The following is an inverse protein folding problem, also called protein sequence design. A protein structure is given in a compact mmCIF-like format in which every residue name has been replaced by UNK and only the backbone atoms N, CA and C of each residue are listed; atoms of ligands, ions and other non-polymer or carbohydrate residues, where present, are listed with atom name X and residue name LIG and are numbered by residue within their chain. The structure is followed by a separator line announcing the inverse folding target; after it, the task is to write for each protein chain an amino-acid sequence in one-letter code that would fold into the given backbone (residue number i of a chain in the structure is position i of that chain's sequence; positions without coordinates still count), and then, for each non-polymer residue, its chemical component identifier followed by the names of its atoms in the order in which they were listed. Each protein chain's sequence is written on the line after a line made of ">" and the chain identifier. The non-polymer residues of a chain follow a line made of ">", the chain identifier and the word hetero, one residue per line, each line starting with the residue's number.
data_IF_429471132619
#
_entry.id   IF_429471132619
#
_cell.length_a   1.000
_cell.length_b   1.000
_cell.length_c   1.000
_cell.angle_alpha   90.00
_cell.angle_beta   90.00
_cell.angle_gamma   90.00
#
_symmetry.space_group_name_H-M   'P 1'
#
loop_
_entity.id
_entity.type
_entity.pdbx_description
1 polymer ?
#
# COMPACT_ATOMS: atom_id res chain seq x y z
N UNK A 1 -19.39 30.44 -25.09
CA UNK A 1 -18.38 29.69 -24.79
C UNK A 1 -17.89 30.55 -23.69
N UNK A 2 -18.01 30.20 -22.53
CA UNK A 2 -17.80 31.37 -21.38
C UNK A 2 -17.99 29.63 -20.17
N UNK A 3 -18.30 28.69 -20.21
CA UNK A 3 -18.47 27.93 -18.82
C UNK A 3 -17.02 26.68 -18.59
N UNK A 4 -15.51 26.86 -19.49
CA UNK A 4 -15.04 26.33 -19.41
C UNK A 4 -13.83 26.40 -18.42
N UNK A 5 -13.70 27.88 -18.37
CA UNK A 5 -12.80 28.72 -17.53
C UNK A 5 -12.70 28.49 -16.18
N UNK A 6 -13.92 28.70 -15.23
CA UNK A 6 -14.58 28.84 -14.06
C UNK A 6 -13.83 27.40 -13.17
N UNK A 7 -13.77 25.93 -13.96
CA UNK A 7 -13.35 24.80 -13.24
C UNK A 7 -12.05 25.16 -12.88
N UNK A 8 -11.20 25.51 -13.75
CA UNK A 8 -9.83 25.17 -13.92
C UNK A 8 -8.99 26.67 -12.98
N UNK A 9 -9.22 27.36 -12.46
CA UNK A 9 -8.95 28.63 -11.95
C UNK A 9 -9.33 27.98 -9.80
N UNK A 10 -10.93 27.63 -9.65
CA UNK A 10 -11.13 27.10 -8.49
C UNK A 10 -10.06 26.09 -8.27
N UNK A 11 -9.78 25.25 -9.16
CA UNK A 11 -8.85 23.98 -8.43
C UNK A 11 -7.31 24.07 -8.70
N UNK A 12 -7.19 25.26 -9.32
CA UNK A 12 -5.32 25.82 -8.89
C UNK A 12 -5.54 26.53 -7.72
N UNK A 13 -6.34 27.25 -7.71
CA UNK A 13 -7.03 28.01 -5.86
C UNK A 13 -6.72 27.02 -4.84
N UNK A 14 -7.28 26.46 -5.05
CA UNK A 14 -8.16 25.08 -3.43
C UNK A 14 -6.12 24.49 -3.76
N UNK A 15 -5.56 23.98 -4.64
CA UNK A 15 -4.13 23.15 -4.56
C UNK A 15 -2.98 24.43 -3.94
N UNK A 16 -3.14 25.58 -3.75
CA UNK A 16 -2.54 26.48 -3.24
C UNK A 16 -2.77 26.69 -1.75
N UNK A 17 -3.92 26.35 -1.14
CA UNK A 17 -3.94 26.23 0.10
C UNK A 17 -3.82 25.41 0.82
N UNK A 18 -3.21 24.07 -0.04
CA UNK A 18 -2.68 22.67 0.89
C UNK A 18 -1.18 22.66 0.37
N UNK A 19 -0.77 23.17 -0.23
CA UNK A 19 0.79 23.67 -0.75
C UNK A 19 1.34 24.62 0.71
N UNK A 20 0.52 24.57 2.15
CA UNK A 20 1.41 25.57 3.17
C UNK A 20 3.34 24.84 2.35
N UNK A 21 3.80 26.12 2.07
CA UNK A 21 5.12 26.03 2.21
C UNK A 21 5.91 24.97 2.85
N UNK A 22 6.58 24.06 2.80
CA UNK A 22 6.85 23.09 3.89
C UNK A 22 7.99 24.11 4.98
N UNK A 23 7.34 23.91 5.91
CA UNK A 23 8.57 25.09 6.79
C UNK A 23 9.90 24.72 7.05
N UNK A 24 10.48 25.80 6.84
CA UNK A 24 12.12 25.80 6.44
C UNK A 24 12.65 25.68 7.67
N UNK A 25 12.97 23.98 8.20
CA UNK A 25 13.41 23.27 9.19
C UNK A 25 14.54 22.71 8.62
N UNK A 26 15.85 23.47 9.01
CA UNK A 26 17.30 23.58 8.27
C UNK A 26 17.62 21.73 9.00
N UNK A 27 18.24 21.13 7.82
CA UNK A 27 18.66 19.66 8.06
C UNK A 27 19.83 19.79 8.40
N UNK A 28 20.45 18.66 9.08
CA UNK A 28 21.09 18.08 10.32
C UNK A 28 22.00 17.75 9.03
N UNK A 29 22.99 18.46 8.49
CA UNK A 29 24.48 17.35 7.38
C UNK A 29 25.00 16.78 8.39
N UNK A 30 25.77 15.80 7.69
CA UNK A 30 26.30 14.80 8.06
C UNK A 30 27.84 14.89 8.85
N UNK A 31 28.36 14.23 9.82
CA UNK A 31 29.67 14.90 9.99
C UNK A 31 30.72 14.23 9.42
N UNK A 32 31.36 15.08 9.49
CA UNK A 32 33.21 14.86 8.56
C UNK A 32 32.59 13.60 7.13
N UNK A 33 31.81 14.25 6.07
CA UNK A 33 31.18 13.64 4.99
C UNK A 33 31.76 14.58 3.62
N UNK A 34 32.71 15.74 4.17
CA UNK A 34 33.15 16.31 3.12
C UNK A 34 34.46 15.74 2.56
N UNK A 35 35.18 15.61 1.24
CA UNK A 35 36.89 14.93 1.24
C UNK A 35 37.04 15.79 0.21
N UNK A 36 38.52 15.74 -0.24
CA UNK A 36 38.54 16.12 -1.59
C UNK A 36 38.18 15.89 -2.55
N UNK A 37 38.27 14.57 -2.90
CA UNK A 37 37.06 14.26 -4.17
C UNK A 37 36.07 13.91 -4.53
N UNK A 38 35.35 13.70 -3.10
CA UNK A 38 33.90 13.12 -2.85
C UNK A 38 33.58 13.83 -2.01
N UNK A 39 31.94 13.38 -1.72
CA UNK A 39 31.00 14.36 -0.73
C UNK A 39 29.34 13.83 -0.61
N UNK A 40 29.41 13.53 0.82
CA UNK A 40 28.08 12.76 0.98
C UNK A 40 27.11 13.88 1.61
N UNK A 41 26.18 14.39 1.15
CA UNK A 41 24.82 15.33 1.89
C UNK A 41 23.55 14.86 1.92
N UNK A 42 22.72 15.41 3.21
CA UNK A 42 21.41 14.96 3.03
C UNK A 42 20.57 16.06 3.46
N UNK A 43 20.75 17.23 2.32
CA UNK A 43 20.04 18.72 2.26
C UNK A 43 18.82 18.20 1.55
N UNK A 44 18.21 17.38 1.69
CA UNK A 44 16.52 17.17 0.97
C UNK A 44 15.93 16.23 1.72
N UNK A 45 14.55 15.96 1.65
CA UNK A 45 13.85 15.50 2.66
C UNK A 45 14.06 13.99 2.27
N UNK A 46 13.46 13.47 3.72
CA UNK A 46 14.07 11.72 4.09
C UNK A 46 15.53 11.65 3.78
N UNK A 47 16.31 12.79 3.51
CA UNK A 47 17.79 12.40 3.65
C UNK A 47 18.29 12.08 5.26
N UNK A 48 18.94 11.30 5.67
CA UNK A 48 19.58 10.97 6.55
C UNK A 48 21.09 10.16 6.81
N UNK A 49 21.94 10.54 7.50
CA UNK A 49 23.44 9.91 7.31
C UNK A 49 23.87 10.60 8.89
N UNK A 50 24.77 9.99 9.59
CA UNK A 50 25.45 10.59 10.41
C UNK A 50 27.06 11.34 10.57
N UNK A 51 27.79 10.23 9.97
CA UNK A 51 29.00 10.40 9.79
C UNK A 51 29.53 9.79 9.03
N UNK A 52 30.80 10.37 8.36
CA UNK A 52 31.59 9.27 7.73
C UNK A 52 33.22 9.46 7.68
N UNK A 53 33.73 8.39 7.36
CA UNK A 53 35.25 8.02 7.55
C UNK A 53 36.27 7.53 6.47
N UNK A 54 37.20 8.02 5.64
CA UNK A 54 37.66 7.44 4.86
C UNK A 54 38.69 6.24 5.73
N UNK A 55 38.97 5.24 4.46
CA UNK A 55 39.17 4.05 5.18
C UNK A 55 40.44 3.46 4.45
N UNK A 56 40.30 4.02 2.86
CA UNK A 56 41.62 3.63 2.06
C UNK A 56 41.50 4.52 0.70
N UNK A 57 41.76 4.17 -0.44
CA UNK A 57 42.07 4.93 -1.49
C UNK A 57 40.40 5.17 -2.28
N UNK A 58 39.75 5.69 -2.34
CA UNK A 58 38.56 5.70 -2.54
C UNK A 58 37.43 5.09 -1.99
N UNK A 59 37.80 4.97 -0.88
CA UNK A 59 36.63 3.57 0.30
C UNK A 59 36.19 4.77 1.83
N UNK A 60 35.03 4.19 2.23
CA UNK A 60 34.25 5.20 2.69
C UNK A 60 33.60 4.81 3.62
N UNK A 61 33.48 4.21 4.71
CA UNK A 61 32.47 3.97 5.74
C UNK A 61 31.22 5.12 6.05
N UNK A 62 30.41 5.06 5.92
CA UNK A 62 28.84 5.70 5.90
C UNK A 62 28.58 5.18 7.82
N UNK A 63 28.46 5.67 8.32
CA UNK A 63 27.73 5.07 10.17
C UNK A 63 26.40 5.64 9.94
N UNK A 64 25.57 5.06 10.22
CA UNK A 64 23.62 5.12 10.63
C UNK A 64 23.51 5.22 11.73
N UNK A 65 22.76 6.04 12.38
CA UNK A 65 21.84 6.31 13.47
C UNK A 65 20.71 6.71 13.56
N UNK A 66 19.91 6.31 14.33
CA UNK A 66 18.47 6.56 14.60
C UNK A 66 18.02 8.18 14.90
N UNK A 67 17.18 8.44 15.00
CA UNK A 67 16.71 9.67 15.49
C UNK A 67 16.77 9.58 17.24
N UNK A 68 16.19 8.63 17.66
CA UNK A 68 16.15 8.46 18.97
C UNK A 68 17.53 6.90 19.78
N UNK A 69 18.72 6.56 20.29
CA UNK A 69 19.01 5.43 20.94
C UNK A 69 17.83 4.70 21.43
N UNK A 70 17.69 3.50 21.75
CA UNK A 70 16.80 2.20 22.24
C UNK A 70 15.55 2.26 21.45
N UNK A 71 15.15 2.55 19.73
CA UNK A 71 13.92 2.06 19.73
C UNK A 71 14.39 1.00 18.57
N UNK A 72 15.42 0.90 17.91
CA UNK A 72 15.75 0.10 16.61
C UNK A 72 17.21 -0.45 16.67
N UNK A 73 18.21 -1.20 16.45
CA UNK A 73 19.40 -1.16 15.34
C UNK A 73 19.66 -0.75 14.10
N UNK A 74 18.68 -1.00 13.41
CA UNK A 74 18.30 -0.53 12.28
C UNK A 74 17.86 0.71 11.50
N UNK A 75 19.05 1.84 11.64
CA UNK A 75 18.42 3.08 11.00
C UNK A 75 18.28 3.56 9.45
N UNK A 76 17.51 4.16 9.50
CA UNK A 76 16.87 4.39 8.02
C UNK A 76 18.51 5.70 7.64
N UNK A 77 18.62 5.36 6.12
CA UNK A 77 19.25 6.25 5.15
C UNK A 77 18.89 6.77 3.67
N UNK A 78 19.61 7.68 3.54
CA UNK A 78 19.28 8.33 2.36
C UNK A 78 20.59 9.34 2.12
N UNK A 79 20.87 9.63 1.06
CA UNK A 79 22.53 10.66 1.20
C UNK A 79 22.42 10.92 -0.61
N UNK A 80 23.01 12.06 -0.87
CA UNK A 80 23.24 12.04 -2.02
C UNK A 80 25.19 12.02 -1.77
N UNK A 81 25.38 11.37 -2.67
CA UNK A 81 26.80 11.16 -3.07
C UNK A 81 27.49 12.20 -4.55
N UNK A 82 28.73 12.56 -4.31
CA UNK A 82 28.56 13.65 -5.36
C UNK A 82 30.69 13.70 -5.57
N UNK A 83 31.00 13.25 -6.59
CA UNK A 83 32.21 12.97 -7.17
C UNK A 83 32.43 14.26 -7.69
N UNK A 84 33.86 15.14 -6.68
CA UNK A 84 34.47 16.17 -7.30
C UNK A 84 35.84 16.13 -8.02
N UNK A 85 35.93 14.99 -8.09
CA UNK A 85 37.12 14.95 -9.41
C UNK A 85 37.00 15.00 -10.68
N UNK A 86 37.93 15.33 -11.63
CA UNK A 86 37.75 15.23 -12.92
C UNK A 86 37.42 14.24 -13.89
N UNK A 87 37.39 13.17 -13.10
CA UNK A 87 37.77 12.07 -13.58
C UNK A 87 36.65 10.63 -13.33
N UNK A 88 36.27 9.95 -13.90
CA UNK A 88 35.36 8.97 -13.13
C UNK A 88 35.82 7.61 -12.34
N UNK A 89 35.40 8.21 -11.35
CA UNK A 89 36.03 7.27 -10.18
C UNK A 89 34.94 6.65 -9.26
N UNK A 90 35.53 4.99 -8.70
CA UNK A 90 34.71 4.38 -8.07
C UNK A 90 35.30 4.21 -6.59
N UNK A 91 33.79 4.34 -6.31
CA UNK A 91 34.16 4.58 -4.78
C UNK A 91 33.44 3.02 -4.17
N UNK A 92 34.08 2.66 -2.67
CA UNK A 92 33.78 1.47 -2.23
C UNK A 92 33.46 2.66 -0.77
N UNK A 93 31.98 1.67 -0.55
CA UNK A 93 31.01 2.39 0.44
C UNK A 93 30.62 1.38 1.33
N UNK A 94 30.73 1.41 2.66
CA UNK A 94 30.46 0.52 3.54
C UNK A 94 29.65 1.04 4.62
N UNK A 95 28.73 0.82 4.46
CA UNK A 95 27.73 1.30 5.26
C UNK A 95 27.75 0.29 7.33
N UNK A 96 27.79 1.21 7.71
CA UNK A 96 27.50 0.58 9.34
C UNK A 96 26.41 1.09 10.46
N UNK A 97 26.12 0.45 10.54
CA UNK A 97 24.58 0.69 11.50
C UNK A 97 25.32 0.57 13.12
N UNK A 98 24.90 1.77 14.22
CA UNK A 98 25.05 1.89 15.40
C UNK A 98 24.72 0.79 16.08
N UNK A 99 24.22 0.00 15.92
CA UNK A 99 23.64 -1.58 16.28
C UNK A 99 23.08 -3.06 15.34
N UNK A 100 23.16 -3.77 15.28
CA UNK A 100 23.15 -4.76 14.66
C UNK A 100 23.53 -4.36 13.14
N UNK A 101 22.92 -5.13 11.82
CA UNK A 101 23.12 -5.01 10.82
C UNK A 101 21.87 -3.93 9.92
N UNK A 102 21.87 -3.21 9.35
CA UNK A 102 20.79 -2.32 7.95
C UNK A 102 20.07 -3.28 8.18
N UNK A 103 18.80 -2.62 8.06
CA UNK A 103 17.49 -3.38 7.44
C UNK A 103 17.53 -3.48 6.17
N UNK A 104 17.78 -2.20 5.22
CA UNK A 104 17.50 -2.08 4.13
C UNK A 104 18.56 -2.17 3.19
N UNK A 105 18.69 -3.06 2.57
CA UNK A 105 19.68 -2.74 0.90
C UNK A 105 19.51 -2.00 0.09
N UNK A 106 20.90 -1.46 -0.49
CA UNK A 106 20.65 0.12 -1.20
C UNK A 106 20.34 0.17 -2.55
N UNK A 107 19.85 1.13 -2.87
CA UNK A 107 19.07 1.61 -3.96
C UNK A 107 19.87 2.76 -4.12
N UNK A 108 19.96 2.81 -5.80
CA UNK A 108 20.58 3.92 -6.24
C UNK A 108 19.47 4.94 -7.21
N UNK A 109 19.41 6.35 -7.38
CA UNK A 109 18.88 7.22 -8.35
C UNK A 109 19.70 7.59 -8.62
N UNK A 110 19.17 8.57 -9.76
CA UNK A 110 20.37 9.53 -10.48
C UNK A 110 19.10 11.08 -10.71
N UNK A 111 17.92 10.77 -10.06
CA UNK A 111 17.04 11.83 -10.11
C UNK A 111 15.95 11.47 -8.84
N UNK A 112 15.96 11.00 -8.34
CA UNK A 112 15.03 10.74 -6.67
C UNK A 112 13.91 9.81 -7.03
N UNK A 113 13.80 9.43 -8.78
CA UNK A 113 12.06 9.07 -8.91
C UNK A 113 12.11 7.51 -9.21
N UNK A 114 13.14 7.11 -10.13
CA UNK A 114 13.75 5.89 -10.45
C UNK A 114 14.79 5.35 -9.91
N UNK A 115 14.45 4.28 -9.24
CA UNK A 115 16.12 3.52 -8.77
C UNK A 115 16.14 2.12 -8.93
N UNK A 116 17.20 1.89 -8.54
CA UNK A 116 17.92 0.56 -9.43
C UNK A 116 18.22 -0.16 -7.25
N UNK A 117 18.33 -1.34 -7.60
CA UNK A 117 19.07 -1.85 -6.50
C UNK A 117 20.46 -2.18 -6.98
N UNK A 118 21.68 -1.78 -5.92
CA UNK A 118 23.03 -2.22 -6.32
C UNK A 118 23.42 -3.29 -5.76
N UNK A 119 24.37 -4.15 -6.65
CA UNK A 119 24.81 -5.39 -5.87
C UNK A 119 25.74 -5.06 -4.69
N UNK A 120 25.75 -5.69 -3.56
CA UNK A 120 26.16 -5.40 -2.51
C UNK A 120 26.75 -7.05 -1.89
N UNK A 121 28.14 -6.62 -0.73
CA UNK A 121 28.20 -7.76 -0.01
C UNK A 121 27.50 -7.48 1.86
N UNK A 122 27.00 -8.09 2.21
CA UNK A 122 26.33 -8.27 3.60
C UNK A 122 27.53 -9.06 4.41
N UNK A 123 28.38 -8.48 5.62
CA UNK A 123 29.05 -9.73 6.60
C UNK A 123 29.41 -8.53 7.68
N UNK A 124 29.11 -9.43 8.94
CA UNK A 124 30.03 -8.76 10.14
C UNK A 124 29.37 -7.56 10.66
N UNK A 125 28.19 -7.54 10.43
CA UNK A 125 27.04 -5.67 10.74
C UNK A 125 27.34 -4.77 9.55
N UNK A 126 27.97 -5.09 8.44
CA UNK A 126 28.19 -4.62 7.23
C UNK A 126 27.61 -4.17 6.29
N UNK A 127 27.43 -3.61 5.16
CA UNK A 127 26.60 -3.55 3.78
C UNK A 127 27.58 -2.81 3.26
N UNK A 128 28.18 -3.66 2.17
CA UNK A 128 29.20 -2.72 1.64
C UNK A 128 28.94 -3.01 -0.26
N UNK A 129 29.26 -2.02 -0.62
CA UNK A 129 28.98 -2.06 -2.11
C UNK A 129 29.88 -0.90 -2.83
N UNK A 130 29.91 -0.82 -4.32
CA UNK A 130 30.72 0.06 -5.35
C UNK A 130 30.02 1.13 -5.96
N UNK A 131 30.59 2.33 -6.06
CA UNK A 131 29.63 2.96 -6.75
C UNK A 131 30.26 3.64 -7.21
N UNK A 132 30.14 3.90 -9.46
CA UNK A 132 30.66 4.60 -10.14
C UNK A 132 30.11 5.86 -10.56
N UNK A 133 30.56 6.82 -10.52
CA UNK A 133 30.34 7.76 -10.90
C UNK A 133 31.29 8.89 -11.71
N UNK A 134 30.86 9.17 -13.02
CA UNK A 134 31.40 10.38 -13.87
C UNK A 134 32.05 11.71 -12.93
N UNK A 135 33.31 12.15 -13.22
CA UNK A 135 33.57 13.58 -13.18
C UNK A 135 33.05 14.45 -12.97
N UNK A 136 32.25 15.08 -11.74
CA UNK A 136 30.98 16.39 -11.36
C UNK A 136 30.01 15.94 -11.45
N UNK A 137 29.42 14.47 -11.47
CA UNK A 137 28.24 14.30 -11.39
C UNK A 137 27.60 13.84 -9.73
N UNK A 138 26.68 13.62 -9.55
CA UNK A 138 25.63 13.51 -8.18
C UNK A 138 24.97 11.93 -8.21
N UNK A 139 24.72 11.19 -7.39
CA UNK A 139 23.64 10.42 -6.96
C UNK A 139 23.44 10.07 -5.98
N UNK A 140 21.87 9.47 -5.66
CA UNK A 140 21.43 9.55 -5.00
C UNK A 140 21.31 7.94 -4.09
N UNK A 141 21.15 7.51 -2.54
CA UNK A 141 21.18 6.41 -2.37
C UNK A 141 20.79 6.61 -1.24
N UNK A 142 19.55 5.46 -1.26
CA UNK A 142 18.88 4.95 0.01
C UNK A 142 18.36 3.78 -0.16
N UNK A 143 18.24 2.77 1.32
CA UNK A 143 17.32 2.11 1.58
C UNK A 143 15.85 1.33 1.01
N UNK A 144 15.66 2.69 0.48
CA UNK A 144 14.17 2.39 -0.18
C UNK A 144 13.93 3.74 -1.17
N UNK A 145 13.35 3.53 -2.24
CA UNK A 145 12.35 4.88 -3.00
C UNK A 145 12.57 5.61 -1.86
N UNK A 146 12.52 7.24 -2.17
CA UNK A 146 12.13 8.52 -1.87
C UNK A 146 10.95 8.96 -2.12
N UNK A 147 9.71 8.35 -1.15
CA UNK A 147 8.94 9.46 -0.88
C UNK A 147 8.18 10.67 0.05
N UNK A 148 8.27 11.59 -0.41
CA UNK A 148 8.32 12.89 0.38
C UNK A 148 7.15 13.43 0.55
N UNK A 149 6.87 14.34 1.87
CA UNK A 149 5.71 15.08 1.64
C UNK A 149 5.13 15.74 0.33
N UNK A 150 5.74 16.48 -0.33
CA UNK A 150 5.63 16.91 -1.98
C UNK A 150 5.12 15.78 -2.30
N UNK A 151 5.31 14.39 -3.02
CA UNK A 151 5.41 13.46 -3.59
C UNK A 151 3.97 12.85 -2.96
N UNK A 152 3.34 12.76 -1.59
CA UNK A 152 1.98 12.89 -1.50
C UNK A 152 0.92 13.48 -1.97
N UNK A 153 1.49 14.62 -1.74
CA UNK A 153 0.45 15.72 -1.93
C UNK A 153 0.61 15.68 -3.35
N UNK A 154 0.96 15.78 -4.48
CA UNK A 154 1.05 15.85 -5.73
C UNK A 154 0.45 14.45 -6.05
N UNK A 155 0.02 13.30 -5.37
CA UNK A 155 0.01 11.84 -6.05
C UNK A 155 -1.25 11.90 -5.57
N UNK A 156 -2.12 12.78 -4.42
CA UNK A 156 -3.52 12.74 -3.57
C UNK A 156 -3.82 13.57 -5.22
N UNK A 157 -3.21 14.74 -5.85
CA UNK A 157 -4.01 15.37 -6.70
C UNK A 157 -4.11 14.58 -7.85
N UNK A 158 -3.77 13.63 -7.83
CA UNK A 158 -3.86 13.14 -9.49
C UNK A 158 -5.12 11.85 -9.48
N UNK A 159 -5.46 11.75 -8.01
CA UNK A 159 -6.69 11.07 -8.24
C UNK A 159 -7.74 11.52 -7.66
N UNK A 160 -8.11 13.15 -7.80
CA UNK A 160 -9.19 14.03 -7.66
C UNK A 160 -9.40 13.82 -9.23
N UNK A 161 -10.97 13.52 -9.57
CA UNK A 161 -11.79 13.55 -10.67
C UNK A 161 -13.03 14.14 -10.66
N UNK A 162 -13.41 14.23 -9.50
CA UNK A 162 -15.36 14.75 -9.15
C UNK A 162 -14.89 15.72 -7.80
N UNK A 163 -15.13 17.03 -8.70
CA UNK A 163 -14.59 17.83 -7.44
C UNK A 163 -16.09 18.26 -6.38
N UNK A 164 -17.16 17.54 -7.03
CA UNK A 164 -17.94 17.86 -5.85
C UNK A 164 -18.29 16.55 -4.59
N UNK A 165 -17.50 15.60 -5.22
CA UNK A 165 -17.34 14.73 -3.93
C UNK A 165 -16.41 14.66 -3.53
N UNK A 166 -15.26 15.03 -3.67
CA UNK A 166 -13.48 14.86 -3.95
C UNK A 166 -13.11 15.94 -3.31
N UNK A 167 -12.32 16.18 -2.40
CA UNK A 167 -11.37 17.66 -1.99
C UNK A 167 -10.42 17.24 -1.43
N UNK A 168 -8.87 17.55 -1.42
CA UNK A 168 -8.27 17.13 -0.45
C UNK A 168 -7.93 18.21 -0.06
N UNK A 169 -7.78 17.75 1.42
CA UNK A 169 -8.15 19.00 2.79
C UNK A 169 -6.89 18.80 3.47
N UNK A 170 -6.89 19.55 4.21
CA UNK A 170 -5.85 19.48 5.67
C UNK A 170 -6.79 19.14 6.72
N UNK A 171 -6.24 18.06 7.57
CA UNK A 171 -6.95 17.33 8.78
C UNK A 171 -6.42 18.20 9.71
N UNK A 172 -5.08 18.74 9.57
CA UNK A 172 -3.99 19.41 10.76
C UNK A 172 -2.72 19.56 10.18
N UNK A 173 -1.87 20.03 11.35
CA UNK A 173 -0.48 20.51 10.70
C UNK A 173 0.14 19.40 11.92
N UNK A 174 1.30 19.02 11.28
CA UNK A 174 2.22 18.64 12.49
C UNK A 174 3.02 19.10 13.42
N UNK A 175 3.82 18.67 14.36
CA UNK A 175 4.83 19.19 15.73
C UNK A 175 5.64 20.49 14.70
N UNK A 176 6.17 20.30 13.76
CA UNK A 176 6.87 21.52 12.99
C UNK A 176 5.92 22.06 12.17
N UNK A 177 4.25 21.78 11.78
CA UNK A 177 3.90 22.87 11.01
C UNK A 177 3.64 22.09 9.96
N UNK A 178 3.93 20.75 9.21
CA UNK A 178 3.83 20.31 7.86
C UNK A 178 2.52 19.48 7.62
N UNK A 179 1.92 20.06 6.71
CA UNK A 179 0.60 19.69 6.60
C UNK A 179 -0.14 18.11 6.74
N UNK A 180 -0.95 17.61 7.48
CA UNK A 180 -1.59 16.48 7.45
C UNK A 180 -2.42 15.97 6.51
N UNK A 181 -2.21 16.00 5.16
CA UNK A 181 -2.41 15.87 3.77
C UNK A 181 -3.86 14.92 3.59
N UNK A 182 -4.79 15.16 3.70
CA UNK A 182 -5.93 13.71 2.85
C UNK A 182 -6.84 14.13 1.77
N UNK A 183 -7.25 12.92 1.61
CA UNK A 183 -8.61 13.08 0.26
C UNK A 183 -10.03 12.56 1.14
N UNK A 184 -10.87 13.81 0.98
CA UNK A 184 -12.34 13.47 1.31
C UNK A 184 -12.94 12.75 0.74
N UNK A 185 -13.22 11.99 0.74
CA UNK A 185 -14.62 11.66 -0.87
C UNK A 185 -15.86 11.49 -0.07
N UNK A 186 -17.00 12.03 -0.71
CA UNK A 186 -18.20 11.81 0.24
C UNK A 186 -19.71 11.66 -0.67
N UNK A 187 -19.92 10.34 -0.75
CA UNK A 187 -21.08 9.59 -1.75
C UNK A 187 -22.11 10.84 -1.22
N UNK A 188 -22.98 10.60 -2.17
CA UNK A 188 -24.45 11.12 -1.61
C UNK A 188 -25.11 10.24 -0.82
N UNK A 189 -25.68 10.85 0.37
CA UNK A 189 -26.54 10.07 0.99
C UNK A 189 -25.76 8.99 2.24
N UNK A 190 -24.38 9.14 2.04
CA UNK A 190 -24.11 7.56 2.70
C UNK A 190 -23.53 8.67 4.12
N UNK A 191 -23.77 7.17 5.26
CA UNK A 191 -23.00 7.71 6.68
C UNK A 191 -21.85 6.53 6.38
N UNK A 192 -21.75 6.11 5.70
CA UNK A 192 -20.60 4.86 5.73
C UNK A 192 -19.29 4.89 5.45
N UNK A 193 -18.09 5.01 6.16
CA UNK A 193 -16.66 5.17 5.76
C UNK A 193 -15.59 4.12 5.72
N UNK A 194 -14.99 3.64 4.85
CA UNK A 194 -13.84 3.33 4.62
C UNK A 194 -12.92 4.62 4.87
N UNK A 195 -12.09 4.44 5.79
CA UNK A 195 -10.84 4.78 6.46
C UNK A 195 -9.37 4.47 6.00
N UNK A 196 -8.52 4.91 5.33
CA UNK A 196 -7.21 4.40 4.54
C UNK A 196 -6.13 5.18 5.38
N UNK A 197 -5.18 4.86 6.25
CA UNK A 197 -4.19 5.31 6.88
C UNK A 197 -2.70 4.84 6.33
N UNK A 198 -1.73 5.43 5.98
CA UNK A 198 -0.51 4.94 5.75
C UNK A 198 0.88 6.12 6.74
N UNK A 199 2.13 5.00 6.24
CA UNK A 199 3.21 6.01 6.67
C UNK A 199 3.29 6.62 8.40
N UNK A 200 2.78 5.91 9.42
CA UNK A 200 3.06 6.27 10.39
C UNK A 200 4.36 6.07 10.86
N UNK A 201 4.90 4.96 10.49
CA UNK A 201 6.91 5.00 10.68
C UNK A 201 7.08 5.95 9.17
N UNK A 202 8.12 6.42 9.32
CA UNK A 202 8.60 6.85 7.96
C UNK A 202 9.46 6.11 6.89
N UNK A 203 9.72 5.15 7.59
CA UNK A 203 10.81 4.33 6.11
C UNK A 203 9.94 3.03 5.57
N UNK A 204 8.20 2.94 5.49
CA UNK A 204 8.29 1.78 5.77
C UNK A 204 6.96 2.15 4.21
N UNK A 205 8.10 2.38 2.99
CA UNK A 205 7.91 2.69 1.68
C UNK A 205 7.26 1.53 1.21
N UNK A 206 6.90 0.19 1.26
CA UNK A 206 6.24 -0.76 0.61
C UNK A 206 5.01 -0.94 0.97
N UNK A 207 4.60 -0.33 2.47
CA UNK A 207 3.39 -0.12 2.47
C UNK A 207 2.67 1.02 1.92
N UNK A 208 3.43 1.59 2.15
CA UNK A 208 3.10 3.22 1.35
C UNK A 208 2.57 3.09 0.23
N UNK A 209 3.48 2.08 -0.88
CA UNK A 209 3.23 1.58 -2.21
C UNK A 209 1.81 0.79 -2.40
N UNK A 210 1.65 0.17 -1.38
CA UNK A 210 0.46 -0.64 -1.14
C UNK A 210 -0.56 0.10 -1.20
N UNK A 211 -0.86 1.55 -0.23
CA UNK A 211 -1.58 2.11 -0.28
C UNK A 211 -1.72 3.06 -1.54
N UNK A 212 -1.14 3.42 -2.17
CA UNK A 212 -1.01 3.80 -3.70
C UNK A 212 -1.46 3.68 -4.88
N UNK A 213 -0.94 1.96 -5.12
CA UNK A 213 -1.67 1.39 -5.33
C UNK A 213 -3.47 1.20 -5.20
N UNK A 214 -3.75 0.67 -4.27
CA UNK A 214 -5.02 0.67 -3.36
C UNK A 214 -5.74 1.96 -4.00
N UNK A 215 -5.33 2.97 -3.67
CA UNK A 215 -5.88 4.35 -3.37
C UNK A 215 -6.13 4.25 -5.06
N UNK A 216 -4.99 4.23 -6.49
CA UNK A 216 -5.10 4.80 -7.71
C UNK A 216 -6.67 3.73 -8.14
N UNK A 217 -6.30 2.26 -7.51
CA UNK A 217 -7.66 1.53 -8.40
C UNK A 217 -8.57 1.94 -7.15
N UNK A 218 -8.92 2.34 -6.34
CA UNK A 218 -10.24 2.39 -5.55
C UNK A 218 -10.82 4.52 -6.15
N UNK A 219 -9.96 4.99 -6.70
CA UNK A 219 -10.10 6.13 -6.94
C UNK A 219 -10.45 5.96 -8.89
N UNK A 220 -10.18 5.06 -9.61
CA UNK A 220 -10.00 4.50 -10.99
C UNK A 220 -11.12 4.73 -11.76
N UNK A 221 -11.21 4.72 -12.91
CA UNK A 221 -12.82 4.64 -13.75
C UNK A 221 -13.58 3.22 -13.89
N UNK A 222 -12.42 2.25 -13.53
CA UNK A 222 -13.25 0.62 -13.15
C UNK A 222 -15.21 0.70 -12.37
N UNK A 223 -15.69 0.20 -12.97
CA UNK A 223 -17.28 0.36 -12.55
C UNK A 223 -17.53 -0.43 -11.17
N UNK A 224 -16.88 -1.10 -10.48
CA UNK A 224 -17.01 -1.60 -9.57
C UNK A 224 -16.25 -0.44 -8.45
N UNK A 225 -15.49 -0.08 -8.39
CA UNK A 225 -14.55 1.33 -7.91
C UNK A 225 -16.02 2.22 -8.39
N UNK A 226 -16.52 2.75 -8.74
CA UNK A 226 -17.49 3.64 -9.09
C UNK A 226 -18.42 3.48 -8.74
N UNK A 227 -18.68 2.42 -8.26
CA UNK A 227 -20.01 1.99 -7.77
C UNK A 227 -19.83 1.99 -6.13
N UNK A 228 -19.09 1.88 -6.03
CA UNK A 228 -18.16 1.59 -4.81
C UNK A 228 -18.24 3.31 -4.12
N UNK A 229 -17.54 4.12 -4.81
CA UNK A 229 -17.42 5.38 -4.11
C UNK A 229 -18.79 6.26 -4.34
N UNK A 230 -19.94 5.46 -4.98
CA UNK A 230 -21.26 6.22 -4.84
C UNK A 230 -22.22 5.66 -3.94
N UNK A 231 -21.66 4.83 -3.15
CA UNK A 231 -22.11 4.24 -1.92
C UNK A 231 -21.12 4.49 0.07
N UNK A 232 -19.99 4.91 -0.74
CA UNK A 232 -19.03 4.65 0.94
C UNK A 232 -18.07 6.24 0.54
N UNK A 233 -18.86 6.66 1.55
CA UNK A 233 -17.26 7.78 1.93
C UNK A 233 -16.43 7.34 2.15
N UNK A 234 -14.92 7.97 2.17
CA UNK A 234 -13.69 7.60 1.92
C UNK A 234 -12.99 8.66 2.30
N UNK A 235 -12.11 8.43 3.46
CA UNK A 235 -10.66 9.11 4.11
C UNK A 235 -9.52 8.82 3.94
N UNK A 236 -8.58 9.40 3.07
CA UNK A 236 -7.78 8.27 2.64
C UNK A 236 -6.71 9.76 3.01
N UNK A 237 -5.42 9.38 4.15
CA UNK A 237 -4.59 9.61 4.91
C UNK A 237 -3.13 8.79 4.96
N UNK A 238 -2.33 9.62 3.56
CA UNK A 238 -1.15 8.46 3.00
C UNK A 238 -0.04 8.70 3.89
N UNK A 239 0.12 9.62 4.84
CA UNK A 239 1.27 9.97 5.08
C UNK A 239 1.05 10.86 7.02
N UNK A 240 0.63 9.62 7.43
CA UNK A 240 0.59 10.29 9.21
C UNK A 240 1.99 10.90 10.19
N UNK A 241 2.80 10.66 9.15
CA UNK A 241 3.95 11.73 10.24
C UNK A 241 4.68 11.65 8.93
N UNK A 242 4.38 13.50 8.74
CA UNK A 242 4.83 14.31 7.41
C UNK A 242 6.51 14.98 8.19
N UNK A 243 7.06 15.53 9.66
CA UNK A 243 7.76 15.34 10.17
C UNK A 243 9.08 14.81 10.43
N UNK A 244 8.73 13.41 10.48
CA UNK A 244 9.47 11.97 10.60
C UNK A 244 9.94 11.73 9.16
N UNK A 245 9.45 11.61 8.53
CA UNK A 245 9.38 11.49 6.69
C UNK A 245 10.66 12.99 6.33
N UNK A 246 10.07 13.90 6.70
CA UNK A 246 11.02 14.97 6.16
C UNK A 246 12.49 14.84 6.84
N UNK A 247 12.71 14.08 8.39
CA UNK A 247 13.62 14.24 8.74
C UNK A 247 14.66 12.89 8.35
N UNK A 248 13.72 12.03 7.73
CA UNK A 248 14.67 10.42 7.58
C UNK A 248 14.42 9.33 8.73
N UNK A 249 13.51 9.76 9.38
CA UNK A 249 13.29 8.94 10.66
C UNK A 249 12.93 7.88 10.63
N UNK A 250 13.52 6.91 11.59
CA UNK A 250 13.17 5.72 11.28
C UNK A 250 11.79 4.93 11.94
N UNK A 251 11.58 5.01 12.90
CA UNK A 251 9.86 5.15 13.61
C UNK A 251 9.44 6.25 14.05
N UNK A 252 9.73 7.34 14.84
CA UNK A 252 9.33 8.53 15.60
C UNK A 252 9.11 9.86 14.93
N UNK A 253 8.22 10.34 15.76
CA UNK A 253 7.41 11.66 15.23
C UNK A 253 8.88 12.67 15.24
N UNK A 254 8.81 13.84 15.08
CA UNK A 254 10.00 14.78 15.43
C UNK A 254 9.90 15.44 16.85
N UNK A 255 8.92 14.90 17.83
CA UNK A 255 8.98 15.22 19.07
C UNK A 255 9.45 13.77 19.97
N UNK A 256 10.03 12.79 18.91
CA UNK A 256 10.37 11.51 19.70
C UNK A 256 9.61 10.20 20.23
N UNK A 257 8.16 10.27 19.50
CA UNK A 257 6.85 9.53 19.73
C UNK A 257 6.68 8.57 18.75
N UNK A 258 6.86 7.20 19.30
CA UNK A 258 6.13 6.23 18.17
C UNK A 258 4.75 6.56 17.98
N UNK A 259 4.46 6.74 16.31
CA UNK A 259 2.80 7.39 16.55
C UNK A 259 1.80 6.34 16.16
N UNK A 260 2.59 4.81 15.97
CA UNK A 260 1.29 3.97 16.27
C UNK A 260 1.62 3.02 17.97
N UNK A 261 1.60 4.29 18.97
CA UNK A 261 1.65 3.74 20.46
C UNK A 261 1.09 4.83 20.85
N UNK A 262 0.72 5.93 19.88
CA UNK A 262 -0.15 7.02 20.63
C UNK A 262 -1.77 7.08 20.83
N UNK A 263 -2.28 6.12 19.77
CA UNK A 263 -3.83 6.44 19.70
C UNK A 263 -4.32 6.33 21.27
N UNK A 264 -4.18 5.68 21.74
CA UNK A 264 -4.43 6.08 22.92
C UNK A 264 -4.33 7.10 23.74
N UNK A 265 -2.92 7.89 23.81
CA UNK A 265 -2.84 8.90 24.65
C UNK A 265 -3.35 10.69 23.61
N UNK A 266 -3.21 10.43 22.75
CA UNK A 266 -3.00 10.97 21.56
C UNK A 266 -2.71 12.30 22.17
N UNK A 267 -0.81 12.16 22.34
CA UNK A 267 -0.28 13.14 22.40
C UNK A 267 0.33 14.21 21.31
N UNK A 268 0.25 13.63 19.95
CA UNK A 268 0.80 14.20 18.87
C UNK A 268 -0.54 15.03 18.49
N UNK A 269 0.01 15.73 17.32
CA UNK A 269 -1.14 16.59 16.94
C UNK A 269 -1.80 16.16 15.79
N UNK A 270 -0.91 14.99 14.95
CA UNK A 270 -1.44 14.14 13.96
C UNK A 270 -2.72 13.27 14.31
N UNK A 271 -1.70 12.75 15.85
CA UNK A 271 -3.22 12.01 15.96
C UNK A 271 -4.63 12.53 16.48
N UNK A 272 -4.36 13.96 17.52
CA UNK A 272 -5.41 14.34 17.63
C UNK A 272 -6.02 14.83 16.46
N UNK A 273 -5.68 15.33 15.64
CA UNK A 273 -6.45 15.55 13.81
C UNK A 273 -7.03 14.74 13.55
N UNK A 274 -6.59 13.12 13.20
CA UNK A 274 -7.45 12.50 12.80
C UNK A 274 -8.48 11.95 13.60
N UNK A 275 -7.94 11.86 14.62
CA UNK A 275 -9.20 11.49 16.28
C UNK A 275 -10.25 12.57 16.26
N UNK A 276 -9.55 13.78 15.80
CA UNK A 276 -11.38 15.00 16.33
C UNK A 276 -11.97 14.92 14.83
N UNK A 277 -11.27 14.67 13.54
CA UNK A 277 -12.23 14.27 12.62
C UNK A 277 -12.95 13.35 12.42
N UNK A 278 -13.02 12.00 12.89
CA UNK A 278 -13.71 10.73 13.01
C UNK A 278 -14.31 11.18 14.22
N UNK A 279 -14.04 11.53 15.31
CA UNK A 279 -15.43 12.20 16.36
C UNK A 279 -16.42 12.40 15.76
N UNK A 280 -15.83 13.64 15.04
CA UNK A 280 -17.00 14.33 13.73
C UNK A 280 -17.70 14.01 13.68
N UNK A 281 -17.23 12.70 12.85
CA UNK A 281 -18.41 11.69 12.09
C UNK A 281 -18.79 11.24 12.66
N UNK A 282 -18.72 10.51 13.63
CA UNK A 282 -19.25 10.02 14.67
C UNK A 282 -20.22 10.37 15.87
N UNK A 283 -20.36 11.47 16.42
CA UNK A 283 -21.45 12.40 16.45
C UNK A 283 -22.65 12.81 15.77
N UNK A 284 -22.36 12.92 14.21
CA UNK A 284 -23.18 12.97 13.05
C UNK A 284 -23.90 11.96 12.83
N UNK A 285 -23.80 10.67 13.26
CA UNK A 285 -24.14 9.29 13.08
C UNK A 285 -23.52 8.62 12.04
N UNK A 286 -22.91 9.56 11.18
CA UNK A 286 -21.75 7.99 10.27
C UNK A 286 -20.87 7.29 10.99
N UNK A 287 -20.37 6.10 10.38
CA UNK A 287 -20.09 5.14 10.70
C UNK A 287 -18.49 4.51 10.00
N UNK A 288 -18.00 4.05 11.02
CA UNK A 288 -16.36 3.56 9.67
C UNK A 288 -17.15 1.55 9.62
N UNK A 289 -17.09 1.64 8.40
CA UNK A 289 -17.19 -0.01 8.00
C UNK A 289 -15.86 -0.48 8.17
N UNK A 290 -14.97 0.08 7.75
CA UNK A 290 -13.61 -0.34 7.77
C UNK A 290 -11.96 0.59 7.98
N UNK A 291 -11.73 0.14 8.79
CA UNK A 291 -9.91 1.02 8.83
C UNK A 291 -9.03 -0.07 8.28
N UNK A 292 -7.77 0.59 7.56
CA UNK A 292 -6.95 -0.19 6.99
C UNK A 292 -5.75 1.07 7.79
N UNK A 293 -4.67 0.36 7.82
CA UNK A 293 -3.84 0.89 8.28
C UNK A 293 -2.39 -0.15 7.63
N UNK A 294 -1.16 0.92 6.44
CA UNK A 294 -0.63 0.01 5.68
C UNK A 294 1.12 0.31 6.71
N UNK A 295 1.74 -0.61 6.37
CA UNK A 295 2.90 -0.68 7.38
C UNK A 295 4.01 -1.40 6.48
N UNK A 296 5.18 -1.70 7.03
CA UNK A 296 6.04 -2.44 6.67
C UNK A 296 6.80 -3.55 7.66
N UNK A 297 6.89 -4.48 7.02
CA UNK A 297 7.34 -5.35 7.82
C UNK A 297 8.48 -6.44 7.05
N UNK A 298 9.33 -7.45 7.68
CA UNK A 298 9.68 -8.55 6.92
C UNK A 298 9.07 -9.70 5.84
N UNK A 299 7.87 -9.36 5.62
CA UNK A 299 7.15 -10.18 5.35
C UNK A 299 5.76 -9.61 4.75
N UNK A 300 4.76 -10.44 3.93
CA UNK A 300 3.53 -9.63 3.91
C UNK A 300 2.51 -10.37 4.52
N UNK A 301 2.09 -10.06 5.32
CA UNK A 301 0.92 -9.85 6.35
C UNK A 301 -0.36 -8.76 6.56
N UNK A 302 -1.46 -9.54 6.69
CA UNK A 302 -2.32 -8.82 7.86
C UNK A 302 -2.54 -9.10 9.03
N UNK A 303 -2.63 -8.15 9.98
CA UNK A 303 -3.16 -8.43 11.69
C UNK A 303 -4.48 -7.71 11.64
N UNK A 304 -5.23 -9.01 11.57
CA UNK A 304 -6.60 -8.22 12.65
C UNK A 304 -7.46 -8.25 13.53
N UNK A 305 -8.48 -7.93 14.10
CA UNK A 305 -9.38 -8.28 15.67
C UNK A 305 -9.57 -9.47 15.60
N UNK A 306 -9.48 -10.41 16.68
CA UNK A 306 -9.75 -11.86 17.20
C UNK A 306 -11.21 -11.18 16.68
N UNK A 307 -11.98 -12.40 16.19
CA UNK A 307 -13.51 -12.54 15.86
C UNK A 307 -14.17 -12.72 17.32
N UNK A 308 -14.12 -12.91 18.19
CA UNK A 308 -14.53 -13.08 19.69
C UNK A 308 -14.35 -11.48 20.29
N UNK A 309 -13.21 -11.16 19.97
CA UNK A 309 -13.05 -10.14 20.97
C UNK A 309 -14.13 -8.76 21.31
N UNK A 310 -13.90 -8.32 22.57
CA UNK A 310 -15.25 -8.12 23.11
C UNK A 310 -14.08 -6.73 23.80
N UNK A 311 -14.42 -5.44 23.06
CA UNK A 311 -13.91 -4.08 23.65
C UNK A 311 -14.60 -3.96 25.19
N UNK A 312 -13.22 -3.36 25.79
CA UNK A 312 -13.55 -2.29 26.86
C UNK A 312 -15.21 -1.78 27.09
N UNK A 313 -14.93 -1.05 26.24
CA UNK A 313 -15.99 0.30 26.02
C UNK A 313 -17.48 -0.74 26.03
N UNK A 314 -17.85 -1.76 26.09
CA UNK A 314 -18.74 -2.30 25.81
C UNK A 314 -19.80 -2.07 24.48
N UNK A 315 -18.76 -1.79 23.14
CA UNK A 315 -19.48 -1.53 21.56
C UNK A 315 -19.11 -3.02 21.33
N UNK A 316 -19.92 -3.45 20.48
CA UNK A 316 -19.34 -4.59 19.79
C UNK A 316 -18.89 -4.23 18.79
N UNK A 317 -17.92 -5.69 18.50
CA UNK A 317 -17.22 -5.39 17.28
C UNK A 317 -18.41 -5.84 15.86
N UNK A 318 -18.68 -5.09 14.47
CA UNK A 318 -18.99 -5.16 13.98
C UNK A 318 -18.78 -6.36 12.91
N UNK A 319 -19.60 -7.13 12.47
CA UNK A 319 -19.72 -7.67 11.56
C UNK A 319 -17.76 -9.07 11.71
N UNK A 320 -17.71 -9.00 12.47
CA UNK A 320 -16.11 -9.86 13.15
C UNK A 320 -15.62 -10.83 12.01
N UNK A 321 -16.67 -11.58 11.01
CA UNK A 321 -16.50 -12.49 9.93
C UNK A 321 -15.80 -12.42 9.05
N UNK A 322 -16.41 -11.01 8.19
CA UNK A 322 -16.75 -10.44 7.51
C UNK A 322 -15.01 -10.21 6.74
N UNK A 323 -14.50 -9.72 7.25
CA UNK A 323 -12.73 -9.47 7.26
C UNK A 323 -12.29 -10.64 7.15
N UNK A 324 -12.84 -12.02 8.47
CA UNK A 324 -11.71 -12.75 7.85
C UNK A 324 -12.10 -13.73 6.54
N UNK A 325 -13.53 -13.87 6.20
CA UNK A 325 -14.05 -14.23 4.63
C UNK A 325 -13.21 -13.12 3.74
N UNK A 326 -13.09 -11.97 3.75
CA UNK A 326 -12.20 -10.98 3.13
C UNK A 326 -10.75 -11.75 2.56
N UNK A 327 -10.46 -11.35 4.10
CA UNK A 327 -8.45 -11.95 3.56
C UNK A 327 -8.62 -13.39 2.94
N UNK A 328 -9.18 -14.45 3.57
CA UNK A 328 -9.50 -15.59 2.53
C UNK A 328 -9.57 -15.50 1.30
N UNK A 329 -10.48 -14.68 0.57
CA UNK A 329 -10.30 -14.53 -0.69
C UNK A 329 -8.99 -14.39 -1.03
N UNK A 330 -8.30 -12.88 -0.80
CA UNK A 330 -7.34 -12.43 -0.91
C UNK A 330 -6.04 -13.34 -1.17
N UNK A 331 -6.21 -14.26 -0.39
CA UNK A 331 -5.19 -15.19 0.29
C UNK A 331 -5.08 -15.83 -1.26
N UNK A 332 -6.49 -16.55 -1.41
CA UNK A 332 -6.69 -17.73 -2.52
C UNK A 332 -6.58 -16.86 -3.53
N UNK A 333 -6.68 -15.81 -4.16
CA UNK A 333 -6.51 -15.11 -5.31
C UNK A 333 -4.98 -14.87 -5.67
N UNK A 334 -4.08 -14.71 -4.32
CA UNK A 334 -2.86 -14.48 -5.10
C UNK A 334 -2.06 -15.55 -4.59
N UNK A 335 -2.41 -16.91 -3.41
CA UNK A 335 -1.48 -17.73 -3.14
C UNK A 335 -0.81 -18.35 -4.38
N UNK A 336 -0.76 -18.62 -5.80
CA UNK A 336 0.07 -18.63 -6.58
C UNK A 336 1.22 -18.37 -6.83
N UNK A 337 1.29 -16.39 -6.09
CA UNK A 337 2.27 -15.64 -6.74
C UNK A 337 3.10 -14.95 -5.27
N UNK A 338 2.67 -15.04 -4.54
CA UNK A 338 2.47 -14.63 -3.37
C UNK A 338 2.49 -14.93 -1.85
N UNK A 339 3.98 -15.46 -1.17
CA UNK A 339 3.30 -16.15 0.45
C UNK A 339 2.94 -15.00 1.08
N UNK A 340 1.35 -15.10 1.45
CA UNK A 340 0.53 -14.24 2.17
C UNK A 340 0.01 -15.12 3.17
N UNK A 341 -0.33 -14.50 4.91
CA UNK A 341 -1.03 -14.85 5.62
C UNK A 341 -2.00 -13.61 6.48
N UNK A 342 -2.43 -14.24 7.19
CA UNK A 342 -3.14 -13.18 8.60
C UNK A 342 -3.41 -13.69 9.68
N UNK A 343 -2.97 -12.63 10.74
CA UNK A 343 -2.81 -13.10 12.04
C UNK A 343 -4.01 -12.40 12.76
N UNK A 344 -4.96 -12.64 13.62
CA UNK A 344 -5.72 -11.86 14.73
C UNK A 344 -4.82 -12.24 15.92
N UNK A 345 -5.06 -11.00 16.36
CA UNK A 345 -4.66 -10.62 17.86
C UNK A 345 -4.93 -9.22 17.95
N UNK A 346 -5.42 -8.76 19.51
CA UNK A 346 -5.76 -7.89 20.33
C UNK A 346 -4.52 -7.64 21.41
N UNK A 347 -4.16 -5.81 21.54
CA UNK A 347 -3.20 -5.37 22.32
C UNK A 347 -4.14 -4.61 22.67
N UNK A 348 -5.05 -4.41 23.87
CA UNK A 348 -5.84 -3.26 23.94
C UNK A 348 -4.97 -2.35 25.28
N UNK A 349 -4.03 -2.59 25.11
CA UNK A 349 -2.76 -1.09 26.11
C UNK A 349 -1.75 -0.60 24.96
N UNK A 350 -1.72 -1.20 23.88
CA UNK A 350 -0.28 -0.92 23.21
C UNK A 350 -0.56 0.48 22.56
N UNK A 351 -1.55 1.01 22.00
CA UNK A 351 -2.04 2.32 20.90
C UNK A 351 -2.14 2.31 20.46
N UNK A 352 -2.18 1.65 19.42
CA UNK A 352 -2.32 0.78 18.03
C UNK A 352 -3.31 0.97 17.36
N UNK A 353 -3.32 1.75 16.20
CA UNK A 353 -4.56 2.34 15.69
C UNK A 353 -5.61 1.11 15.33
N UNK A 354 -5.00 0.04 14.92
CA UNK A 354 -6.36 -0.93 15.10
C UNK A 354 -7.02 -1.50 15.87
N UNK A 355 -6.29 -1.41 17.06
CA UNK A 355 -7.24 -1.44 18.25
C UNK A 355 -7.70 -0.25 18.68
N UNK A 356 -7.76 0.70 18.79
CA UNK A 356 -8.14 2.02 18.80
C UNK A 356 -9.61 2.32 18.11
N UNK A 357 -9.15 1.86 16.89
CA UNK A 357 -10.68 1.76 15.55
C UNK A 357 -11.85 0.94 16.26
N UNK A 358 -10.70 -0.46 16.12
CA UNK A 358 -12.15 -1.49 17.21
C UNK A 358 -12.61 -1.06 18.47
N UNK A 359 -12.14 -0.67 19.43
CA UNK A 359 -12.18 -0.48 20.88
C UNK A 359 -13.63 1.11 20.87
N UNK A 360 -12.74 2.26 20.23
CA UNK A 360 -13.80 3.55 20.04
C UNK A 360 -15.22 3.56 19.29
N UNK A 361 -15.02 2.81 18.34
CA UNK A 361 -16.22 3.16 17.04
C UNK A 361 -17.26 1.30 16.92
N UNK A 362 -15.84 0.63 17.31
CA UNK A 362 -16.51 -1.10 17.23
C UNK A 362 -16.43 -1.63 15.82
N UNK A 363 -15.17 -0.64 15.30
CA UNK A 363 -15.79 -0.98 13.65
C UNK A 363 -14.31 -1.75 13.90
N UNK A 364 -14.45 -2.89 12.50
CA UNK A 364 -13.23 -3.88 11.78
C UNK A 364 -12.05 -2.73 11.55
N UNK A 365 -10.76 -3.06 12.25
CA UNK A 365 -9.77 -2.85 11.46
C UNK A 365 -8.71 -3.65 11.28
N UNK A 366 -7.75 -3.52 10.42
CA UNK A 366 -6.64 -3.79 9.82
C UNK A 366 -5.35 -3.27 9.99
N UNK A 367 -4.54 -4.15 9.76
CA UNK A 367 -2.99 -3.50 9.46
C UNK A 367 -2.27 -4.25 8.48
N UNK A 368 -2.17 -3.58 7.29
CA UNK A 368 -1.53 -4.07 6.30
C UNK A 368 -0.02 -4.10 5.88
N UNK A 369 0.60 -4.85 6.69
CA UNK A 369 1.48 -5.19 6.39
C UNK A 369 2.36 -6.02 5.50
N UNK A 370 3.71 -4.78 4.41
CA UNK A 370 3.98 -5.44 3.21
C UNK A 370 5.46 -5.94 3.59
N UNK A 371 6.60 -6.58 3.04
CA UNK A 371 7.52 -7.35 3.29
C UNK A 371 8.29 -5.93 2.71
N UNK A 372 9.43 -5.87 3.58
CA UNK A 372 10.53 -4.89 2.70
C UNK A 372 11.32 -4.93 1.51
N UNK A 373 11.54 -6.17 1.15
CA UNK A 373 11.84 -7.06 0.10
C UNK A 373 10.51 -7.19 -1.04
N UNK A 374 9.95 -7.39 -0.76
CA UNK A 374 8.48 -7.28 -1.62
C UNK A 374 8.55 -6.59 -2.48
N UNK A 375 8.71 -7.70 -3.77
CA UNK A 375 8.49 -7.73 -5.25
C UNK A 375 7.57 -6.20 -5.72
N UNK A 376 8.21 -5.40 -6.38
CA UNK A 376 7.35 -3.86 -6.85
C UNK A 376 5.33 -4.70 -7.57
N UNK A 377 6.14 -5.82 -8.45
CA UNK A 377 4.81 -5.93 -8.87
C UNK A 377 4.06 -6.97 -8.12
N UNK A 378 4.40 -7.79 -6.69
CA UNK A 378 3.66 -8.50 -6.02
C UNK A 378 3.00 -7.42 -5.38
N UNK A 379 3.74 -6.05 -4.51
CA UNK A 379 2.48 -4.97 -4.06
C UNK A 379 1.57 -4.73 -4.30
N UNK A 380 1.63 -4.48 -6.45
CA UNK A 380 0.38 -4.32 -6.80
C UNK A 380 -0.50 -5.37 -6.82
N UNK A 381 0.01 -7.13 -6.64
CA UNK A 381 -1.40 -7.66 -7.20
C UNK A 381 -2.05 -8.24 -5.85
N UNK A 382 -1.73 -8.36 -4.68
CA UNK A 382 -2.09 -8.25 -3.36
C UNK A 382 -2.32 -6.92 -3.13
N UNK A 383 -2.47 -6.17 -3.54
CA UNK A 383 -2.89 -4.51 -3.45
C UNK A 383 -4.34 -4.45 -4.35
N UNK A 384 -4.15 -4.71 -5.67
CA UNK A 384 -5.41 -5.33 -6.61
C UNK A 384 -6.61 -6.65 -5.48
N UNK A 385 -6.33 -7.23 -5.48
CA UNK A 385 -6.65 -8.58 -5.26
C UNK A 385 -7.71 -7.92 -3.13
N UNK A 386 -6.96 -7.42 -2.93
CA UNK A 386 -7.32 -7.13 -1.49
C UNK A 386 -8.38 -5.87 -1.85
N UNK A 387 -8.47 -4.89 -3.04
CA UNK A 387 -9.48 -4.05 -2.99
C UNK A 387 -10.24 -4.44 -3.91
N UNK A 388 -10.09 -5.51 -4.73
CA UNK A 388 -11.04 -6.20 -5.60
C UNK A 388 -12.43 -6.69 -4.85
N UNK A 389 -12.04 -8.01 -3.83
CA UNK A 389 -12.46 -8.53 -3.14
C UNK A 389 -13.14 -7.79 -1.37
N UNK A 390 -12.86 -6.78 -1.63
CA UNK A 390 -13.04 -5.74 -0.34
C UNK A 390 -14.77 -5.29 -1.07
N UNK A 391 -14.48 -5.04 -2.37
CA UNK A 391 -15.74 -4.31 -3.46
C UNK A 391 -17.08 -5.00 -3.23
N UNK A 392 -15.98 -6.30 -3.40
CA UNK A 392 -17.24 -7.49 -3.66
C UNK A 392 -18.20 -7.68 -2.17
N UNK A 393 -17.03 -7.60 -1.19
CA UNK A 393 -17.98 -7.76 0.31
C UNK A 393 -18.18 -7.16 0.77
N UNK A 394 -18.19 -5.64 0.41
CA UNK A 394 -18.51 -4.90 1.38
C UNK A 394 -20.18 -4.55 0.25
N UNK A 395 -20.44 -4.71 -1.21
CA UNK A 395 -21.34 -4.82 -1.76
C UNK A 395 -21.93 -5.78 -2.66
N UNK A 396 -23.05 -7.05 -1.70
CA UNK A 396 -23.01 -7.95 -2.34
C UNK A 396 -24.23 -7.92 -3.04
N UNK A 397 -25.00 -7.29 -3.42
CA UNK A 397 -26.39 -7.06 -3.99
C UNK A 397 -25.67 -6.70 -5.28
N UNK A 398 -24.50 -6.06 -5.85
CA UNK A 398 -24.17 -5.80 -7.23
C UNK A 398 -23.32 -7.91 -7.68
N UNK A 399 -23.10 -8.12 -6.53
CA UNK A 399 -22.18 -9.35 -6.86
C UNK A 399 -23.89 -10.51 -7.88
N UNK A 400 -24.90 -10.28 -6.95
CA UNK A 400 -26.30 -10.99 -7.62
C UNK A 400 -26.66 -10.48 -8.84
N UNK A 401 -26.58 -8.97 -9.58
CA UNK A 401 -27.14 -8.73 -10.23
C UNK A 401 -26.21 -9.47 -12.13
N UNK A 402 -24.77 -9.63 -11.39
CA UNK A 402 -23.55 -9.83 -12.77
C UNK A 402 -24.16 -11.53 -13.05
N UNK A 403 -24.57 -11.95 -11.97
CA UNK A 403 -24.84 -13.89 -12.24
C UNK A 403 -25.96 -13.94 -12.95
N UNK A 404 -27.15 -12.78 -12.96
CA UNK A 404 -28.62 -12.70 -13.99
C UNK A 404 -27.84 -12.33 -14.97
N UNK A 405 -26.90 -11.70 -15.34
CA UNK A 405 -26.66 -11.28 -17.05
C UNK A 405 -26.02 -12.31 -17.79
N UNK A 406 -25.79 -13.64 -17.41
CA UNK A 406 -25.32 -14.92 -18.52
C UNK A 406 -26.67 -15.79 -18.48
N UNK A 407 -27.88 -15.15 -18.77
CA UNK A 407 -28.74 -15.92 -19.73
C UNK A 407 -29.21 -15.13 -20.99
N UNK A 408 -28.55 -15.68 -21.55
CA UNK A 408 -28.42 -14.88 -23.16
C UNK A 408 -28.70 -16.80 -23.99
N UNK A 409 -30.29 -16.61 -24.30
CA UNK A 409 -30.71 -17.51 -25.30
C UNK A 409 -29.84 -17.69 -25.90
N UNK A 410 -30.08 -19.24 -26.03
CA UNK A 410 -29.84 -20.32 -27.14
C UNK A 410 -30.71 -20.38 -28.08
N UNK A 411 -31.27 -18.95 -29.20
CA UNK A 411 -31.93 -19.76 -30.24
C UNK A 411 -31.27 -18.64 -31.64
N UNK A 412 -30.17 -19.05 -32.16
CA UNK A 412 -30.28 -18.60 -33.32
C UNK A 412 -29.10 -18.72 -33.96
N UNK A 413 -28.74 -19.99 -34.56
CA UNK A 413 -27.59 -20.25 -35.38
C UNK A 413 -27.94 -20.87 -36.97
N UNK A 414 -28.66 -20.10 -37.60
CA UNK A 414 -29.28 -20.89 -39.18
C UNK A 414 -27.32 -21.73 -39.65
N UNK A 415 -27.45 -22.55 -39.85
CA UNK A 415 -26.30 -22.98 -41.08
C UNK A 415 -27.29 -23.56 -42.05
N UNK A 416 -27.39 -23.39 -42.91
CA UNK A 416 -27.51 -23.36 -44.21
C UNK A 416 -27.18 -25.14 -44.72
N UNK A 417 -27.00 -26.17 -44.60
CA UNK A 417 -26.94 -26.80 -45.87
C UNK A 417 -27.54 -28.07 -46.33
N UNK A 418 -27.97 -28.10 -47.49
CA UNK A 418 -28.89 -28.90 -48.34
C UNK A 418 -28.40 -30.12 -48.29
N UNK A 419 -29.64 -30.94 -48.05
CA UNK A 419 -29.88 -32.49 -48.95
C UNK A 419 -29.21 -33.18 -48.67
N UNK A 420 -29.71 -34.47 -47.98
CA UNK A 420 -30.02 -35.69 -48.59
C UNK A 420 -31.34 -36.51 -47.98
N UNK A 421 -31.81 -37.49 -48.51
CA UNK A 421 -32.72 -38.59 -47.99
C UNK A 421 -32.96 -39.43 -46.81
N UNK A 422 -33.79 -39.36 -46.53
CA UNK A 422 -34.47 -40.80 -46.20
C UNK A 422 -34.63 -41.89 -44.94
N UNK A 423 -35.73 -42.36 -44.88
CA UNK A 423 -36.54 -43.08 -44.17
C UNK A 423 -36.85 -43.25 -42.50
N UNK A 424 -37.39 -43.22 -42.15
CA UNK A 424 -39.31 -44.41 -41.81
C UNK A 424 -38.46 -44.83 -40.68
N UNK A 425 -39.72 -44.16 -39.53
CA UNK A 425 -40.15 -45.87 -38.31
C UNK A 425 -39.47 -45.91 -37.01
N UNK A 426 -40.51 -45.66 -36.25
CA UNK A 426 -40.54 -46.40 -35.31
C UNK A 426 -40.44 -46.74 -33.72
N UNK A 427 -40.98 -45.48 -32.82
CA UNK A 427 -41.60 -45.83 -31.63
C UNK A 427 -41.28 -46.95 -30.65
N UNK A 428 -41.53 -46.92 -29.48
CA UNK A 428 -41.80 -47.99 -28.54
C UNK A 428 -40.31 -47.97 -27.80
N UNK A 429 -40.17 -47.26 -26.53
CA UNK A 429 -40.63 -47.61 -25.70
C UNK A 429 -40.16 -48.71 -24.78
N UNK A 430 -39.58 -48.97 -23.48
CA UNK A 430 -39.66 -49.04 -22.10
C UNK A 430 -39.20 -48.86 -21.16
N UNK A 431 -38.88 -48.57 -20.18
CA UNK A 431 -38.28 -48.96 -18.63
C UNK A 431 -38.58 -49.90 -18.33
N UNK A 432 -37.31 -50.29 -17.26
CA UNK A 432 -37.62 -50.98 -16.31
C UNK A 432 -36.14 -50.64 -15.42
N UNK A 433 -35.62 -51.07 -14.52
CA UNK A 433 -34.44 -51.15 -13.49
C UNK A 433 -34.60 -52.22 -12.63
N UNK A 434 -33.91 -52.59 -11.70
CA UNK A 434 -32.61 -53.09 -11.16
C UNK A 434 -32.22 -54.73 -10.78
N UNK A 435 -31.30 -54.48 -10.27
CA UNK A 435 -30.61 -55.15 -9.21
C UNK A 435 -29.19 -55.89 -8.94
N UNK A 436 -28.68 -55.32 -7.38
CA UNK A 436 -27.60 -56.05 -6.53
C UNK A 436 -26.23 -56.57 -7.42
N UNK A 437 -25.35 -55.95 -6.38
CA UNK A 437 -24.28 -56.38 -6.16
C UNK A 437 -23.20 -57.57 -6.85
N UNK A 438 -21.83 -57.16 -6.41
CA UNK A 438 -20.97 -57.68 -5.33
C UNK A 438 -19.20 -57.03 -5.83
N UNK A 439 -18.62 -56.77 -5.08
CA UNK A 439 -17.18 -56.41 -4.54
C UNK A 439 -16.52 -57.79 -5.32
N UNK A 440 -15.48 -57.75 -5.93
CA UNK A 440 -13.82 -57.97 -5.93
C UNK A 440 -13.19 -57.22 -6.63
N UNK A 441 -11.76 -56.86 -6.26
CA UNK A 441 -10.90 -56.10 -6.74
C UNK A 441 -10.43 -56.88 -7.73
N UNK A 442 -9.63 -55.87 -9.10
CA UNK A 442 -8.07 -56.37 -9.25
C UNK A 442 -7.43 -55.20 -10.00
N UNK A 443 -6.30 -55.47 -9.96
CA UNK A 443 -4.97 -54.16 -10.50
C UNK A 443 -5.51 -54.17 -12.50
N UNK A 444 -5.27 -53.07 -12.69
CA UNK A 444 -3.80 -52.57 -13.84
C UNK A 444 -4.52 -50.97 -14.47
N UNK A 445 -3.10 -50.45 -14.34
CA UNK A 445 -3.20 -49.23 -14.97
C UNK A 445 -3.76 -48.92 -16.60
N UNK A 446 -4.33 -47.86 -16.40
CA UNK A 446 -3.92 -46.97 -18.04
C UNK A 446 -4.68 -45.54 -17.12
N UNK A 447 -3.66 -44.99 -18.51
CA UNK A 447 -3.76 -43.10 -18.52
C UNK A 447 -4.50 -42.18 -18.25
N UNK A 448 -3.88 -41.08 -17.50
CA UNK A 448 -4.67 -39.87 -16.89
C UNK A 448 -3.96 -38.87 -17.73
N UNK A 449 -4.73 -38.57 -19.40
CA UNK A 449 -4.56 -37.50 -19.87
C UNK A 449 -4.99 -36.31 -18.54
N UNK A 450 -4.25 -35.25 -18.71
CA UNK A 450 -4.52 -33.74 -17.61
C UNK A 450 -5.61 -33.01 -18.41
N UNK A 451 -6.86 -33.40 -18.30
CA UNK A 451 -8.01 -32.30 -18.40
C UNK A 451 -7.22 -30.94 -17.89
N UNK A 452 -7.56 -30.05 -19.54
CA UNK A 452 -7.09 -28.23 -19.23
C UNK A 452 -8.34 -27.49 -18.48
N UNK A 453 -6.94 -27.08 -17.97
CA UNK A 453 -7.31 -25.97 -17.05
C UNK A 453 -9.16 -24.88 -18.31
N UNK A 454 -9.83 -24.57 -17.37
CA UNK A 454 -10.81 -23.88 -17.99
C UNK A 454 -10.12 -22.26 -18.31
N UNK A 455 -10.28 -22.05 -19.00
CA UNK A 455 -9.72 -20.33 -19.36
C UNK A 455 -10.34 -19.18 -18.11
N UNK A 456 -9.23 -18.36 -17.62
CA UNK A 456 -10.18 -17.25 -16.88
C UNK A 456 -11.00 -16.51 -17.19
N UNK A 457 -11.98 -16.82 -16.62
CA UNK A 457 -13.24 -15.45 -16.22
C UNK A 457 -12.81 -14.25 -16.99
N UNK A 458 -13.51 -13.72 -18.13
CA UNK A 458 -12.81 -11.85 -18.91
C UNK A 458 -13.20 -11.38 -17.87
N UNK A 459 -12.47 -10.84 -16.54
CA UNK A 459 -12.89 -9.64 -15.36
C UNK A 459 -11.90 -8.61 -15.84
N UNK A 460 -12.82 -7.41 -16.16
CA UNK A 460 -12.20 -6.60 -16.66
C UNK A 460 -10.84 -5.76 -15.94
N UNK A 461 -11.31 -6.09 -14.65
CA UNK A 461 -10.26 -6.28 -14.04
C UNK A 461 -8.41 -6.57 -14.06
N UNK A 462 -8.71 -7.83 -14.80
CA UNK A 462 -7.45 -8.86 -15.14
C UNK A 462 -6.60 -8.14 -15.99
N UNK A 463 -8.08 -6.79 -17.19
CA UNK A 463 -7.49 -6.22 -18.23
C UNK A 463 -7.01 -5.18 -18.06
N UNK A 464 -7.40 -4.73 -17.06
CA UNK A 464 -6.89 -3.16 -16.45
C UNK A 464 -5.28 -3.39 -15.60
N UNK A 465 -5.07 -4.80 -15.04
CA UNK A 465 -3.80 -4.86 -14.54
C UNK A 465 -3.00 -5.13 -15.66
N UNK A 466 -2.94 -5.53 -17.00
CA UNK A 466 -2.26 -5.76 -18.30
C UNK A 466 -1.92 -4.49 -19.30
N UNK A 467 -3.14 -3.72 -18.72
CA UNK A 467 -2.96 -2.23 -19.56
C UNK A 467 -2.60 -1.11 -18.82
N UNK A 468 -1.78 -1.67 -17.56
CA UNK A 468 -1.18 -0.15 -16.94
C UNK A 468 0.49 -0.43 -17.23
N UNK A 469 0.68 0.02 -18.75
CA UNK A 469 1.93 0.19 -19.08
C UNK A 469 2.52 1.47 -18.20
N UNK A 470 3.25 1.83 -17.67
CA UNK A 470 4.28 2.54 -17.07
C UNK A 470 6.22 2.40 -17.33
N UNK A 471 6.31 3.24 -18.59
CA UNK A 471 7.75 3.58 -18.00
C UNK A 471 8.00 3.99 -16.87
#
# INVERSE_FOLDING_TARGET
>A
MELVVTATLLTQVTLAQITLPEPLTEKQQPQNCQFDEVSFTTDFAAGRLHHCQAADDNGYILYLRPEREQINPSPWYAFRIQNHAENTTTYQLTIVASRGIGRYTPKRSDDKKTWQALSFEEGDGRISFDITLAGDSEVYVAGQEIMDNVGYIDWLSTLLKNPQQQQVISLGVSSEGRNLAAIEHRAPDSERWLILIGRQHPPEITGALALQHFGQLLFSDDANAQAFRQRYNILLVPNMNPDGVYHGNWRLTATGVDMNRDWQARTQPETQALFKYLEALYERGERIELAIDFHSTRRDVFYTMPSDYKPSTGIPLKQPERVREWLDEVINMVSKTVELDYKAGSHPKSGVFKQFITDHYGAPAVTYEVGDDSDRDNIKIVAAAALQTLIERLMPDQAADDKNLIEVDDTDIAVDEEQNNGGSDAADAKQAAPKHDRASTDDSDNDNQPSTPAAPTDNPLSKAIQELNWS
#
